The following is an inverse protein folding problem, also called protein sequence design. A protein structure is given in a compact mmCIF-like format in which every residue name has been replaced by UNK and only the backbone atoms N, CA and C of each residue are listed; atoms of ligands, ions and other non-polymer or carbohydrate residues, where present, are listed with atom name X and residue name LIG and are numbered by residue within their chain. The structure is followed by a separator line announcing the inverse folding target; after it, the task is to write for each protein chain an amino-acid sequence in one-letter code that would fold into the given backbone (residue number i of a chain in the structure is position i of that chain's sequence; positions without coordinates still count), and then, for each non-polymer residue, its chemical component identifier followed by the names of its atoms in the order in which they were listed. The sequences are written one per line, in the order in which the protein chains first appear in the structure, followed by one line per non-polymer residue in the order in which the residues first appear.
data_IF_917895812461
#
_entry.id   IF_917895812461
#
_cell.length_a   1.000
_cell.length_b   1.000
_cell.length_c   1.000
_cell.angle_alpha   90.00
_cell.angle_beta   90.00
_cell.angle_gamma   90.00
#
_symmetry.space_group_name_H-M   'P 1'
#
loop_
_entity.id
_entity.type
_entity.pdbx_description
1 polymer ?
#
# COMPACT_ATOMS: atom_id res chain seq x y z
N UNK A 1 7.27 -11.30 -15.86
CA UNK A 1 8.25 -11.27 -14.33
C UNK A 1 9.15 -11.20 -14.74
N UNK A 2 10.11 -11.70 -15.41
CA UNK A 2 11.49 -12.43 -15.99
C UNK A 2 12.02 -10.78 -16.72
N UNK A 3 10.88 -10.13 -17.70
CA UNK A 3 11.66 -9.38 -18.55
C UNK A 3 12.06 -7.97 -17.30
N UNK A 4 10.93 -8.03 -16.58
CA UNK A 4 11.26 -6.83 -15.20
C UNK A 4 12.10 -7.05 -14.37
N UNK A 5 13.01 -8.46 -14.32
CA UNK A 5 13.67 -9.13 -13.43
C UNK A 5 13.14 -8.92 -11.93
N UNK A 6 12.20 -9.00 -11.79
CA UNK A 6 11.06 -8.72 -10.50
C UNK A 6 11.16 -10.38 -9.67
N UNK A 7 10.80 -10.72 -8.66
CA UNK A 7 11.40 -11.56 -8.15
C UNK A 7 9.79 -11.76 -7.27
N UNK A 8 9.35 -12.98 -6.85
CA UNK A 8 8.26 -12.89 -5.77
C UNK A 8 8.49 -12.25 -4.33
N UNK A 9 8.30 -11.74 -3.62
CA UNK A 9 8.69 -10.90 -2.64
C UNK A 9 9.63 -9.65 -2.85
N UNK A 10 9.52 -9.40 -3.87
CA UNK A 10 10.48 -7.67 -4.00
C UNK A 10 9.55 -6.48 -4.17
N UNK A 11 9.89 -5.33 -3.84
CA UNK A 11 9.31 -4.25 -3.16
C UNK A 11 9.79 -3.76 -4.39
N UNK A 12 7.96 -2.80 -5.09
CA UNK A 12 7.92 -2.35 -6.09
C UNK A 12 7.55 -1.03 -5.45
N UNK A 13 7.92 -0.10 -6.03
CA UNK A 13 7.08 1.33 -6.29
C UNK A 13 6.32 1.23 -7.83
N UNK A 14 4.78 1.88 -7.40
CA UNK A 14 3.95 1.55 -8.46
C UNK A 14 3.74 3.53 -8.56
N UNK A 15 3.81 3.71 -9.87
CA UNK A 15 3.38 5.25 -10.46
C UNK A 15 1.73 5.27 -11.01
N UNK A 16 1.27 6.25 -10.63
CA UNK A 16 -0.15 5.81 -11.18
C UNK A 16 -0.20 7.51 -11.90
N UNK A 17 -1.82 7.64 -11.53
CA UNK A 17 -2.06 9.25 -12.01
C UNK A 17 -1.83 10.10 -10.80
N UNK A 18 -2.10 11.57 -11.42
CA UNK A 18 -1.63 12.84 -10.63
C UNK A 18 -0.38 12.64 -9.47
N UNK A 19 0.92 12.12 -10.04
CA UNK A 19 2.07 11.94 -9.57
C UNK A 19 1.66 11.51 -7.82
N UNK A 20 0.55 10.13 -7.99
CA UNK A 20 0.64 9.60 -6.94
C UNK A 20 1.69 8.13 -7.02
N UNK A 21 1.95 7.83 -5.90
CA UNK A 21 2.90 6.34 -5.73
C UNK A 21 2.39 6.12 -4.71
N UNK A 22 2.86 4.47 -4.70
CA UNK A 22 2.19 3.43 -3.76
C UNK A 22 3.04 2.50 -3.97
N UNK A 23 3.80 1.69 -2.73
CA UNK A 23 4.48 0.98 -2.47
C UNK A 23 4.11 -0.51 -2.47
N UNK A 24 4.17 -1.44 -3.01
CA UNK A 24 3.95 -2.86 -3.01
C UNK A 24 4.92 -4.44 -3.20
N UNK A 25 4.17 -5.09 -2.60
CA UNK A 25 4.68 -6.48 -2.52
C UNK A 25 5.05 -6.89 -3.90
N UNK A 26 5.27 -7.98 -4.73
CA UNK A 26 5.58 -8.99 -5.87
C UNK A 26 5.12 -9.87 -5.64
N UNK A 27 3.90 -10.20 -6.27
CA UNK A 27 3.26 -11.71 -5.81
C UNK A 27 3.22 -12.52 -7.61
N UNK A 28 3.56 -13.58 -7.41
CA UNK A 28 3.11 -14.49 -8.40
C UNK A 28 2.26 -14.84 -8.74
N UNK A 29 1.26 -14.84 -9.46
CA UNK A 29 -0.09 -15.55 -10.10
C UNK A 29 -0.24 -15.78 -11.11
N UNK A 30 -0.26 -17.25 -11.41
CA UNK A 30 0.15 -17.99 -12.69
C UNK A 30 -1.22 -17.56 -13.92
N UNK A 31 -2.51 -17.24 -12.92
CA UNK A 31 -3.69 -17.11 -13.98
C UNK A 31 -3.84 -15.35 -14.30
N UNK A 32 -2.76 -14.55 -13.76
CA UNK A 32 -2.84 -12.84 -14.62
C UNK A 32 -2.15 -13.55 -15.83
N UNK A 33 -2.69 -12.17 -17.05
CA UNK A 33 -1.68 -12.81 -18.06
C UNK A 33 -0.51 -11.05 -17.75
N UNK A 34 0.53 -11.52 -19.03
CA UNK A 34 1.97 -10.78 -18.77
C UNK A 34 1.69 -9.80 -18.96
N UNK A 35 0.64 -8.92 -19.69
CA UNK A 35 0.86 -7.39 -19.82
C UNK A 35 -0.50 -6.25 -18.77
N UNK A 36 -1.09 -7.68 -18.02
CA UNK A 36 -1.96 -6.94 -17.00
C UNK A 36 -0.99 -6.94 -14.80
N UNK A 37 -1.47 -6.56 -14.46
CA UNK A 37 -1.22 -6.17 -12.82
C UNK A 37 -2.65 -6.36 -12.28
N UNK A 38 -2.78 -7.38 -11.53
CA UNK A 38 -3.77 -7.43 -10.53
C UNK A 38 -3.21 -6.78 -9.24
N UNK A 39 -4.00 -5.74 -9.11
CA UNK A 39 -4.15 -4.75 -7.34
C UNK A 39 -5.55 -4.80 -6.65
N UNK A 40 -5.78 -4.91 -5.23
CA UNK A 40 -6.98 -4.65 -5.09
C UNK A 40 -7.34 -2.93 -4.61
N UNK A 41 -8.76 -2.61 -4.44
CA UNK A 41 -9.33 -1.22 -4.63
C UNK A 41 -8.55 0.02 -4.00
N UNK A 42 -8.07 -0.55 -2.57
CA UNK A 42 -7.20 0.39 -2.03
C UNK A 42 -6.00 1.08 -3.05
N UNK A 43 -5.02 0.06 -3.48
CA UNK A 43 -3.76 -0.12 -4.10
C UNK A 43 -4.57 0.84 -5.24
N UNK A 44 -5.37 1.03 -6.03
CA UNK A 44 -6.16 1.83 -6.99
C UNK A 44 -6.51 3.19 -6.91
N UNK A 45 -7.11 2.99 -5.26
CA UNK A 45 -7.76 4.65 -4.67
C UNK A 45 -6.16 5.47 -4.59
N UNK A 46 -5.56 4.53 -4.12
CA UNK A 46 -3.97 5.34 -4.08
C UNK A 46 -3.31 6.23 -4.87
N UNK A 47 -3.14 4.87 -5.73
CA UNK A 47 -2.82 5.11 -7.46
C UNK A 47 -3.82 6.27 -8.49
N UNK A 48 -4.45 6.70 -7.81
CA UNK A 48 -6.22 7.29 -8.86
C UNK A 48 -6.40 6.56 -9.66
N UNK A 49 -5.95 5.23 -10.26
CA UNK A 49 -6.50 4.56 -11.13
C UNK A 49 -7.77 4.13 -11.09
N UNK A 50 -8.30 3.51 -12.65
CA UNK A 50 -9.49 2.56 -12.54
C UNK A 50 -8.95 1.25 -13.57
N UNK A 51 -9.83 0.20 -13.44
CA UNK A 51 -9.38 -0.94 -14.20
C UNK A 51 -9.40 -0.31 -15.78
N UNK A 52 -8.22 -0.99 -15.94
CA UNK A 52 -7.92 -0.74 -17.59
C UNK A 52 -6.62 0.54 -17.92
N UNK A 53 -6.38 1.40 -16.83
CA UNK A 53 -5.32 2.31 -16.78
C UNK A 53 -4.27 1.65 -17.13
N UNK A 54 -3.41 2.36 -17.20
CA UNK A 54 -1.81 1.50 -17.31
C UNK A 54 -1.49 2.46 -15.74
N UNK A 55 -0.48 2.39 -15.74
CA UNK A 55 0.47 2.01 -14.60
C UNK A 55 2.22 1.82 -14.26
N UNK A 56 3.06 2.49 -14.10
CA UNK A 56 4.65 2.59 -14.37
C UNK A 56 4.55 1.45 -13.10
N UNK A 57 6.06 0.48 -13.64
CA UNK A 57 6.02 -0.31 -11.89
C UNK A 57 7.59 -0.26 -11.90
N UNK A 58 8.52 -0.16 -10.54
CA UNK A 58 9.91 0.17 -11.15
C UNK A 58 10.37 -0.39 -9.70
N UNK A 59 11.57 -1.54 -9.99
CA UNK A 59 11.75 -2.05 -8.46
C UNK A 59 12.26 -1.15 -8.03
N UNK A 60 11.94 -1.33 -6.17
CA UNK A 60 12.03 -0.21 -5.38
C UNK A 60 13.08 -1.27 -3.91
N UNK A 61 14.11 -1.94 -3.98
CA UNK A 61 15.13 -2.50 -3.20
C UNK A 61 15.75 -1.28 -2.05
N UNK A 62 15.78 -0.15 -1.84
CA UNK A 62 15.88 1.09 -1.15
C UNK A 62 15.20 0.96 0.17
N UNK A 63 13.65 0.20 0.37
CA UNK A 63 12.64 0.05 1.05
C UNK A 63 13.52 0.06 2.75
N UNK A 64 13.30 0.89 3.37
CA UNK A 64 14.34 0.51 4.75
C UNK A 64 13.21 0.33 6.14
N UNK A 65 13.43 -0.40 7.30
CA UNK A 65 12.30 -0.55 8.16
C UNK A 65 12.17 0.42 8.83
N UNK A 66 10.85 0.98 9.01
CA UNK A 66 10.20 1.88 9.46
C UNK A 66 10.62 1.97 10.73
N UNK A 67 11.41 3.09 11.32
CA UNK A 67 11.18 3.09 12.80
C UNK A 67 10.05 3.50 13.84
N UNK A 68 9.11 4.15 13.35
CA UNK A 68 7.94 4.87 13.88
C UNK A 68 6.85 5.41 12.73
N UNK A 69 5.74 5.12 12.54
CA UNK A 69 4.68 5.45 11.54
C UNK A 69 3.65 6.29 12.63
N UNK A 70 3.14 7.08 11.93
CA UNK A 70 2.36 8.16 12.81
C UNK A 70 0.51 7.65 11.95
N UNK A 71 -0.75 7.34 12.42
CA UNK A 71 -1.36 7.13 11.45
C UNK A 71 -2.76 7.30 12.55
N UNK A 72 -3.22 8.04 11.81
CA UNK A 72 -4.67 8.99 12.02
C UNK A 72 -5.85 7.93 11.45
N UNK A 73 -6.81 7.67 12.62
CA UNK A 73 -8.39 7.42 11.81
C UNK A 73 -9.08 8.05 10.53
N UNK A 74 -9.90 7.99 9.89
CA UNK A 74 -10.82 8.98 9.27
C UNK A 74 -11.97 9.56 9.70
N UNK A 75 -11.84 10.53 10.16
CA UNK A 75 -13.22 10.93 11.12
C UNK A 75 -14.18 10.43 10.84
N UNK A 76 -14.90 10.15 9.71
CA UNK A 76 -16.18 9.51 9.10
C UNK A 76 -16.57 7.56 9.57
N UNK A 77 -15.32 7.26 9.73
CA UNK A 77 -14.95 5.89 10.54
C UNK A 77 -14.79 5.39 11.92
N UNK A 78 -14.94 6.77 12.95
CA UNK A 78 -14.26 6.20 14.30
C UNK A 78 -16.02 6.54 15.07
N UNK A 79 -17.29 7.39 14.60
CA UNK A 79 -18.18 6.98 15.14
C UNK A 79 -18.86 5.41 15.28
N UNK A 80 -18.97 5.60 17.29
CA UNK A 80 -19.15 4.45 17.81
C UNK A 80 -18.18 3.16 18.03
N UNK A 81 -17.18 3.69 17.53
CA UNK A 81 -15.46 3.04 17.80
C UNK A 81 -15.07 3.02 19.59
N UNK A 82 -15.34 1.89 20.21
CA UNK A 82 -15.02 2.05 21.58
C UNK A 82 -13.87 1.11 21.87
N UNK A 83 -12.52 1.83 22.57
CA UNK A 83 -11.39 1.10 22.78
C UNK A 83 -9.97 1.30 22.09
N UNK A 84 -9.26 1.13 22.27
CA UNK A 84 -7.94 1.00 22.43
C UNK A 84 -7.60 0.30 20.59
N UNK A 85 -7.92 1.41 19.45
CA UNK A 85 -7.96 1.81 18.17
C UNK A 85 -6.27 1.00 17.61
N UNK A 86 -5.21 0.80 18.54
CA UNK A 86 -3.99 0.38 17.97
C UNK A 86 -3.90 -1.38 17.97
N UNK A 87 -5.03 -2.08 19.09
CA UNK A 87 -5.19 -3.20 19.68
C UNK A 87 -6.16 -4.07 18.64
N UNK A 88 -6.98 -2.91 18.39
CA UNK A 88 -8.38 -4.04 18.00
C UNK A 88 -7.82 -3.69 16.34
N UNK A 89 -7.01 -2.85 15.62
CA UNK A 89 -6.92 -2.39 14.59
C UNK A 89 -5.46 -2.89 13.49
N UNK A 90 -4.60 -1.71 14.42
CA UNK A 90 -3.29 -1.65 13.80
C UNK A 90 -2.34 -3.00 13.99
N UNK A 91 -2.74 -3.56 15.29
CA UNK A 91 -1.75 -4.61 15.54
C UNK A 91 -1.85 -6.00 14.85
N UNK A 92 -3.23 -6.74 14.81
CA UNK A 92 -3.60 -7.40 13.64
C UNK A 92 -3.35 -7.21 12.50
N UNK A 93 -3.63 -5.78 11.58
CA UNK A 93 -3.12 -5.58 10.63
C UNK A 93 -1.46 -5.70 10.51
N UNK A 94 -0.53 -4.78 11.15
CA UNK A 94 0.74 -5.21 10.83
C UNK A 94 1.58 -6.12 11.47
N UNK A 95 0.61 -7.18 12.43
CA UNK A 95 1.66 -8.32 12.62
C UNK A 95 2.28 -9.43 11.97
N UNK A 96 3.27 -9.49 12.08
CA UNK A 96 4.49 -10.11 10.92
C UNK A 96 4.28 -9.89 9.55
N UNK A 97 3.15 -9.04 9.11
CA UNK A 97 2.77 -8.62 7.55
C UNK A 97 4.00 -8.13 6.80
N UNK A 98 5.23 -7.30 7.37
CA UNK A 98 6.16 -6.46 6.88
C UNK A 98 5.51 -5.59 6.15
N UNK A 99 4.42 -5.44 5.82
CA UNK A 99 3.44 -4.64 4.79
C UNK A 99 4.58 -2.86 4.96
N UNK A 100 4.79 -2.83 3.28
CA UNK A 100 5.50 -1.50 3.35
C UNK A 100 4.32 -0.06 3.05
N UNK A 101 5.02 0.51 3.74
CA UNK A 101 4.12 1.79 4.11
C UNK A 101 4.48 2.87 3.20
N UNK A 102 3.92 3.88 2.42
CA UNK A 102 4.06 5.00 1.94
C UNK A 102 3.10 6.58 2.49
N UNK A 103 4.05 7.19 2.48
CA UNK A 103 3.31 8.76 2.63
C UNK A 103 2.12 8.71 2.33
N UNK A 104 0.83 9.43 2.96
CA UNK A 104 0.11 10.44 1.96
C UNK A 104 -1.16 8.55 1.28
N UNK A 105 -0.76 7.83 1.84
CA UNK A 105 -1.75 6.71 1.40
C UNK A 105 -2.66 6.75 2.43
N UNK A 106 -3.92 6.36 1.78
CA UNK A 106 -5.35 6.52 2.74
C UNK A 106 -5.85 4.45 2.64
N UNK A 107 -6.06 4.26 3.29
CA UNK A 107 -5.66 2.66 3.33
C UNK A 107 -7.16 2.23 3.40
N UNK A 108 -8.30 2.25 2.31
CA UNK A 108 -9.61 1.91 2.50
C UNK A 108 -10.11 0.65 2.92
N UNK A 109 -9.64 -0.34 3.56
CA UNK A 109 -9.75 -1.66 4.38
C UNK A 109 -9.83 -1.44 5.72
N UNK A 110 -10.42 -0.72 6.51
CA UNK A 110 -10.16 -0.23 7.47
C UNK A 110 -9.28 0.69 7.98
N UNK A 111 -9.25 2.11 7.90
CA UNK A 111 -8.95 3.12 7.21
C UNK A 111 -7.90 4.02 8.56
N UNK A 112 -6.57 4.10 8.10
CA UNK A 112 -5.64 5.12 8.67
C UNK A 112 -4.84 5.37 7.90
N UNK A 113 -4.61 7.09 7.99
CA UNK A 113 -4.27 7.77 6.97
C UNK A 113 -2.67 8.30 7.85
N UNK A 114 -1.65 8.06 6.74
CA UNK A 114 -0.46 7.91 7.72
C UNK A 114 0.45 9.34 7.58
N UNK A 115 0.58 10.00 8.35
CA UNK A 115 0.72 11.48 8.29
C UNK A 115 2.01 11.59 8.85
N UNK A 116 3.15 11.77 8.01
CA UNK A 116 4.29 11.87 8.52
C UNK A 116 4.73 13.83 8.65
N UNK A 117 5.07 13.77 9.89
CA UNK A 117 5.94 14.99 10.24
C UNK A 117 7.12 14.68 9.97
N UNK A 118 7.68 15.87 9.45
CA UNK A 118 8.87 16.11 8.71
C UNK A 118 9.48 17.25 9.95
N UNK A 119 9.83 17.28 10.76
CA UNK A 119 11.28 17.85 11.28
C UNK A 119 12.52 17.86 11.18
#
# INVERSE_FOLDING_TARGET
MEELHLFRGDTVLMKGKKRRETVCIVLTDDSCQNEKIRMNRVTRNNLRVRLGDVVSVQACPDVKYGKRIHVLPIDDTIEGLTGNLFEVYLKPYFLEAYRPVHKGENRQNHLWCLQKHLH
#
